data_IF_647320728368
#
_entry.id   IF_647320728368
#
_cell.length_a   1.000
_cell.length_b   1.000
_cell.length_c   1.000
_cell.angle_alpha   90.00
_cell.angle_beta   90.00
_cell.angle_gamma   90.00
#
_symmetry.space_group_name_H-M   'P 1'
#
loop_
_entity.id
_entity.type
_entity.pdbx_description
1 polymer ?
#
# COMPACT_ATOMS: atom_id res chain seq x y z
N UNK A 1 -5.97 -7.15 -25.14
CA UNK A 1 -4.72 -8.17 -24.09
C UNK A 1 -5.43 -8.98 -23.21
N UNK A 2 -5.23 -10.20 -23.42
CA UNK A 2 -5.48 -11.37 -21.91
C UNK A 2 -4.22 -11.51 -20.93
N UNK A 3 -4.68 -10.73 -19.59
CA UNK A 3 -3.69 -10.83 -18.77
C UNK A 3 -3.13 -12.51 -18.15
N UNK A 4 -2.10 -12.60 -18.24
CA UNK A 4 -1.70 -13.91 -17.63
C UNK A 4 -1.06 -14.79 -16.22
N UNK A 5 -2.18 -15.49 -15.69
CA UNK A 5 -1.53 -15.78 -14.29
C UNK A 5 -0.09 -16.54 -14.38
N UNK A 6 0.78 -15.93 -13.97
CA UNK A 6 2.19 -17.43 -13.46
C UNK A 6 2.13 -17.80 -12.06
N UNK A 7 2.40 -19.14 -11.75
CA UNK A 7 2.27 -19.48 -10.65
C UNK A 7 3.34 -20.64 -10.35
N UNK A 8 4.22 -19.63 -9.99
CA UNK A 8 5.65 -20.50 -9.50
C UNK A 8 5.28 -22.07 -9.05
N UNK A 9 4.30 -22.36 -8.63
CA UNK A 9 4.05 -23.56 -7.65
C UNK A 9 4.14 -24.75 -9.00
N UNK A 10 4.15 -24.47 -10.07
CA UNK A 10 3.11 -25.23 -11.32
C UNK A 10 4.06 -25.00 -12.90
N UNK A 11 4.88 -23.68 -12.36
CA UNK A 11 5.61 -23.61 -13.51
C UNK A 11 6.70 -23.04 -12.81
N UNK A 12 8.12 -23.75 -13.26
CA UNK A 12 9.39 -22.98 -13.05
C UNK A 12 9.96 -22.14 -13.31
N UNK A 13 9.25 -22.20 -14.83
CA UNK A 13 9.28 -20.15 -15.71
C UNK A 13 9.11 -19.54 -15.19
N UNK A 14 8.04 -19.60 -14.43
CA UNK A 14 6.95 -18.40 -14.08
C UNK A 14 7.98 -16.99 -14.34
N UNK A 15 8.87 -17.00 -13.20
CA UNK A 15 10.21 -15.51 -12.55
C UNK A 15 10.58 -15.42 -13.71
N UNK A 16 10.75 -16.48 -14.49
CA UNK A 16 12.16 -15.89 -15.73
C UNK A 16 10.86 -15.38 -17.56
N UNK A 17 9.63 -15.27 -17.31
CA UNK A 17 8.74 -15.46 -18.04
C UNK A 17 8.21 -13.53 -17.33
N UNK A 18 8.10 -13.44 -16.06
CA UNK A 18 7.85 -12.06 -15.84
C UNK A 18 8.81 -11.35 -15.94
N UNK A 19 10.04 -11.87 -15.89
CA UNK A 19 11.68 -11.29 -15.94
C UNK A 19 11.50 -10.46 -17.18
N UNK A 20 11.15 -11.46 -18.31
CA UNK A 20 11.27 -10.99 -19.65
C UNK A 20 10.27 -10.32 -20.42
N UNK A 21 8.86 -10.61 -19.32
CA UNK A 21 8.09 -9.29 -19.72
C UNK A 21 8.58 -7.88 -19.19
N UNK A 22 9.15 -7.86 -17.95
CA UNK A 22 9.53 -6.55 -17.76
C UNK A 22 10.28 -5.84 -18.68
N UNK A 23 11.87 -6.79 -19.04
CA UNK A 23 12.66 -6.29 -20.13
C UNK A 23 11.99 -5.74 -21.31
N UNK A 24 10.99 -6.69 -21.90
CA UNK A 24 9.86 -6.04 -23.28
C UNK A 24 9.41 -4.66 -22.76
N UNK A 25 9.31 -4.18 -21.54
CA UNK A 25 8.75 -2.54 -20.97
C UNK A 25 7.26 -3.16 -20.80
N UNK A 26 7.00 -4.44 -20.35
CA UNK A 26 5.59 -4.50 -20.09
C UNK A 26 5.61 -4.73 -18.40
N UNK A 27 3.73 -4.48 -17.88
CA UNK A 27 3.60 -4.25 -16.58
C UNK A 27 3.19 -5.95 -16.04
N UNK A 28 4.00 -6.02 -15.05
CA UNK A 28 3.57 -7.33 -14.26
C UNK A 28 3.22 -7.38 -13.08
N UNK A 29 2.05 -7.74 -12.45
CA UNK A 29 1.61 -7.64 -10.99
C UNK A 29 2.47 -8.74 -10.51
N UNK A 30 3.07 -7.83 -9.00
CA UNK A 30 4.08 -8.70 -8.15
C UNK A 30 4.06 -8.50 -7.07
N UNK A 31 3.96 -10.05 -6.11
CA UNK A 31 3.79 -10.65 -5.18
C UNK A 31 4.74 -9.28 -4.03
N UNK A 32 4.09 -8.73 -3.28
CA UNK A 32 5.05 -8.23 -2.01
C UNK A 32 4.86 -8.99 -0.51
N UNK A 33 5.20 -8.72 0.38
CA UNK A 33 5.23 -9.39 1.87
C UNK A 33 3.79 -7.85 2.54
N UNK A 34 3.83 -6.89 1.81
CA UNK A 34 2.55 -6.00 1.90
C UNK A 34 1.50 -5.92 1.51
N UNK A 35 2.02 -5.92 -0.02
CA UNK A 35 0.67 -5.44 -1.27
C UNK A 35 1.26 -5.78 -2.59
N UNK A 36 0.38 -6.25 -3.56
CA UNK A 36 0.77 -6.36 -4.57
C UNK A 36 1.11 -5.67 -5.42
N UNK A 37 2.12 -5.45 -6.06
CA UNK A 37 2.94 -4.11 -6.93
C UNK A 37 2.92 -4.19 -8.54
N UNK A 38 2.04 -3.43 -9.06
CA UNK A 38 2.10 -3.26 -10.65
C UNK A 38 3.76 -2.55 -10.63
N UNK A 39 4.50 -3.58 -11.06
CA UNK A 39 6.02 -3.71 -11.29
C UNK A 39 6.44 -3.35 -13.52
N UNK A 40 7.01 -2.42 -13.20
CA UNK A 40 7.34 -2.37 -14.44
C UNK A 40 9.18 -1.69 -14.28
N UNK A 41 9.92 -1.56 -15.62
CA UNK A 41 11.31 -1.33 -15.82
C UNK A 41 11.48 0.37 -15.10
N UNK A 42 12.19 0.49 -13.90
CA UNK A 42 12.12 1.86 -13.24
C UNK A 42 13.18 2.80 -14.02
N UNK A 43 13.94 2.05 -14.91
CA UNK A 43 14.90 3.40 -15.77
C UNK A 43 14.36 3.56 -17.27
N UNK A 44 12.84 2.76 -17.39
CA UNK A 44 12.24 3.34 -18.87
C UNK A 44 11.06 3.97 -18.33
N UNK A 45 11.34 5.31 -19.08
CA UNK A 45 10.08 5.77 -18.58
C UNK A 45 8.27 5.81 -19.22
N UNK A 46 8.83 4.98 -20.44
CA UNK A 46 7.53 4.89 -21.79
C UNK A 46 6.98 3.13 -20.61
N UNK A 47 7.69 2.20 -20.43
CA UNK A 47 7.14 1.51 -19.57
C UNK A 47 6.46 1.91 -17.85
N UNK A 48 7.41 2.93 -17.02
CA UNK A 48 6.06 3.53 -16.03
C UNK A 48 5.18 3.94 -16.70
N UNK A 49 4.82 4.51 -17.95
CA UNK A 49 3.49 5.93 -18.02
C UNK A 49 2.56 3.98 -18.55
N UNK A 50 2.96 2.91 -18.75
CA UNK A 50 2.08 1.65 -18.74
C UNK A 50 1.11 1.68 -17.22
N UNK A 51 1.98 1.66 -16.47
CA UNK A 51 1.57 1.86 -14.80
C UNK A 51 0.33 2.59 -15.04
N UNK A 52 0.53 3.94 -14.96
CA UNK A 52 0.17 5.16 -14.97
C UNK A 52 -1.87 4.58 -15.48
N UNK A 53 -1.55 4.57 -16.86
CA UNK A 53 -2.60 3.71 -17.54
C UNK A 53 -3.42 2.39 -17.20
N UNK A 54 -2.50 1.79 -17.13
CA UNK A 54 -3.54 0.19 -16.35
C UNK A 54 -3.96 0.66 -15.02
N UNK A 55 -3.82 1.60 -14.41
CA UNK A 55 -4.21 2.23 -13.07
C UNK A 55 -5.34 3.25 -13.24
N UNK A 56 -5.70 3.81 -14.71
CA UNK A 56 -6.44 4.82 -14.60
C UNK A 56 -6.04 6.08 -13.49
N UNK A 57 -4.52 5.76 -13.35
CA UNK A 57 -4.04 7.46 -12.22
C UNK A 57 -3.61 8.35 -12.93
N UNK A 58 -3.66 9.73 -12.54
CA UNK A 58 -2.76 10.84 -12.96
C UNK A 58 -1.31 10.61 -12.49
N UNK A 59 -0.18 10.98 -13.27
CA UNK A 59 1.12 11.24 -13.30
C UNK A 59 1.44 11.81 -12.20
N UNK A 60 0.92 12.72 -10.98
CA UNK A 60 1.12 13.34 -10.24
C UNK A 60 1.18 12.80 -8.40
N UNK A 61 1.84 11.91 -8.56
CA UNK A 61 1.74 11.14 -7.43
C UNK A 61 3.21 9.98 -7.50
N UNK A 62 4.15 9.99 -7.12
CA UNK A 62 5.38 9.48 -7.37
C UNK A 62 5.10 7.81 -7.10
N UNK A 63 6.27 7.21 -7.82
CA UNK A 63 6.37 5.25 -7.36
C UNK A 63 7.57 5.25 -6.50
N UNK A 64 7.48 4.30 -6.08
CA UNK A 64 8.54 3.69 -5.39
C UNK A 64 9.31 2.52 -5.97
N UNK A 65 10.56 2.90 -6.31
CA UNK A 65 11.47 1.93 -6.93
C UNK A 65 11.93 0.82 -6.09
N UNK A 66 11.89 -0.45 -6.25
CA UNK A 66 11.88 -1.84 -5.74
C UNK A 66 13.12 -1.96 -6.15
N UNK A 67 14.24 -2.59 -4.79
CA UNK A 67 15.65 -3.19 -5.26
C UNK A 67 15.84 -4.64 -4.92
N UNK A 68 16.54 -5.23 -5.36
CA UNK A 68 16.93 -6.59 -4.64
C UNK A 68 17.57 -7.01 -3.29
N UNK A 69 18.77 -5.58 -3.72
CA UNK A 69 20.02 -5.82 -2.51
C UNK A 69 20.45 -4.43 -2.65
N UNK A 70 20.94 -3.93 -1.56
CA UNK A 70 21.08 -2.99 -0.62
C UNK A 70 22.15 -1.95 -1.63
N UNK A 71 23.16 -2.84 -2.01
CA UNK A 71 23.89 -1.86 -2.85
C UNK A 71 23.46 -0.92 -4.64
N UNK A 72 22.51 -1.70 -4.51
CA UNK A 72 22.04 -0.86 -5.84
C UNK A 72 21.45 1.15 -5.39
N UNK A 73 21.01 0.81 -4.04
CA UNK A 73 20.81 2.48 -3.78
C UNK A 73 21.94 3.42 -3.89
N UNK A 74 22.93 2.81 -4.04
CA UNK A 74 24.41 3.56 -4.71
C UNK A 74 24.05 3.90 -5.92
N UNK A 75 23.30 3.44 -6.94
CA UNK A 75 23.31 3.71 -8.26
C UNK A 75 21.65 4.15 -8.44
N UNK A 76 21.42 4.45 -8.01
CA UNK A 76 19.71 5.14 -7.78
C UNK A 76 19.90 6.78 -6.96
N UNK A 77 20.64 6.37 -6.32
CA UNK A 77 21.01 8.11 -5.48
C UNK A 77 22.56 8.49 -5.32
N UNK A 78 22.45 9.68 -5.74
CA UNK A 78 24.05 10.11 -6.03
C UNK A 78 24.66 10.30 -4.13
N UNK A 79 23.75 10.77 -3.18
CA UNK A 79 24.23 10.77 -1.88
C UNK A 79 23.03 10.53 -1.13
N UNK A 80 23.72 9.08 -0.52
CA UNK A 80 22.74 7.92 0.43
C UNK A 80 22.60 8.85 1.61
N UNK A 81 21.89 8.92 2.42
CA UNK A 81 22.12 10.08 3.76
C UNK A 81 22.65 8.50 4.79
N UNK A 82 23.10 8.72 6.04
CA UNK A 82 24.13 7.89 6.69
C UNK A 82 22.74 7.41 7.56
N UNK A 83 21.37 7.92 7.64
CA UNK A 83 20.74 7.51 8.12
C UNK A 83 19.84 6.18 7.09
N UNK A 84 19.90 6.28 5.94
CA UNK A 84 19.74 5.18 5.48
C UNK A 84 20.19 4.07 5.64
N UNK A 85 21.72 3.69 5.96
CA UNK A 85 21.77 2.69 6.27
C UNK A 85 21.49 2.58 7.65
N UNK A 86 21.69 2.75 8.57
CA UNK A 86 20.90 2.76 9.81
C UNK A 86 19.57 1.71 9.46
N UNK A 87 18.51 2.37 8.75
CA UNK A 87 17.17 1.76 8.75
C UNK A 87 17.04 1.01 7.68
N UNK A 88 17.95 0.60 6.47
CA UNK A 88 18.24 -0.91 6.05
C UNK A 88 18.76 -2.13 6.84
N UNK A 89 20.09 -1.84 7.97
CA UNK A 89 19.94 -2.76 8.64
C UNK A 89 19.20 -2.90 9.78
N UNK A 90 18.28 -2.45 10.27
CA UNK A 90 17.50 -2.57 10.97
C UNK A 90 16.07 -3.27 9.90
N UNK A 91 15.44 -2.56 9.11
CA UNK A 91 14.38 -2.82 8.97
C UNK A 91 14.17 -3.59 7.11
N UNK A 92 15.59 -3.09 6.31
CA UNK A 92 15.42 -4.62 5.33
C UNK A 92 16.59 -5.52 5.51
N UNK A 93 15.86 -6.45 4.57
CA UNK A 93 14.53 -6.56 3.44
C UNK A 93 13.12 -6.63 4.23
N UNK A 94 12.14 -5.52 3.68
CA UNK A 94 11.02 -5.48 4.36
C UNK A 94 10.25 -4.33 3.94
N UNK A 95 9.41 -4.30 4.92
CA UNK A 95 8.29 -3.13 4.38
C UNK A 95 8.11 -1.97 5.20
N UNK A 96 9.23 -1.24 4.68
CA UNK A 96 9.70 0.27 4.49
C UNK A 96 10.53 0.68 3.39
N UNK A 97 9.62 1.99 2.99
CA UNK A 97 10.22 2.60 1.95
C UNK A 97 10.74 3.87 2.44
N UNK A 98 12.16 4.02 1.87
CA UNK A 98 13.30 5.31 2.19
C UNK A 98 12.99 6.56 1.12
N UNK A 99 12.47 7.70 1.25
CA UNK A 99 12.69 8.70 0.44
C UNK A 99 13.81 9.30 0.30
N UNK A 100 14.98 9.27 -0.65
CA UNK A 100 16.13 9.96 -0.87
C UNK A 100 16.41 10.72 -1.87
N UNK A 101 17.59 11.27 -1.98
CA UNK A 101 17.70 12.40 -3.56
C UNK A 101 17.76 11.41 -4.49
N UNK A 102 17.52 11.70 -5.72
CA UNK A 102 17.06 11.28 -7.07
C UNK A 102 18.42 11.58 -7.74
N UNK A 103 18.82 10.12 -8.21
CA UNK A 103 19.84 9.88 -9.68
C UNK A 103 19.29 10.45 -10.84
N UNK A 104 20.25 11.08 -11.99
CA UNK A 104 20.00 11.12 -12.58
C UNK A 104 19.44 9.88 -13.60
N UNK A 105 19.71 8.67 -13.57
CA UNK A 105 18.81 7.60 -14.13
C UNK A 105 18.06 7.16 -13.83
N UNK A 106 16.84 7.96 -13.25
CA UNK A 106 15.25 7.86 -12.64
C UNK A 106 14.77 8.79 -13.23
N UNK A 107 13.93 8.28 -14.13
CA UNK A 107 12.84 9.06 -15.22
C UNK A 107 12.08 10.06 -14.31
N UNK A 108 11.68 11.47 -15.30
CA UNK A 108 10.70 12.13 -14.14
C UNK A 108 9.21 11.27 -14.08
N UNK A 109 9.00 10.72 -14.98
CA UNK A 109 7.69 9.39 -14.97
C UNK A 109 7.51 9.15 -13.74
N UNK A 110 9.14 8.82 -12.77
CA UNK A 110 8.82 7.43 -11.90
C UNK A 110 8.55 8.77 -10.04
N UNK A 111 9.42 10.05 -10.81
CA UNK A 111 9.54 10.88 -9.41
C UNK A 111 8.21 12.12 -9.59
N UNK A 112 7.47 11.90 -10.76
CA UNK A 112 6.58 13.32 -11.40
C UNK A 112 7.38 14.05 -11.14
N UNK A 113 8.51 14.45 -11.59
CA UNK A 113 9.53 15.65 -11.65
C UNK A 113 9.71 16.25 -10.05
N UNK A 114 9.99 15.01 -9.60
CA UNK A 114 10.21 15.74 -8.03
C UNK A 114 12.13 15.31 -7.83
N UNK A 115 12.79 15.95 -6.77
CA UNK A 115 14.45 15.66 -6.87
C UNK A 115 14.60 14.44 -5.81
N UNK A 116 13.60 13.95 -5.47
CA UNK A 116 13.64 12.67 -4.52
C UNK A 116 12.67 11.52 -5.12
N UNK A 117 13.29 10.02 -4.58
CA UNK A 117 12.78 8.90 -5.02
C UNK A 117 12.13 8.28 -3.91
N UNK A 118 11.50 7.51 -3.95
CA UNK A 118 11.28 6.49 -2.95
C UNK A 118 11.99 5.42 -3.28
N UNK A 119 12.91 4.63 -1.99
CA UNK A 119 13.49 3.21 -2.54
C UNK A 119 12.75 2.10 -1.22
N UNK A 120 12.74 1.11 -1.98
CA UNK A 120 12.41 -0.42 -1.10
C UNK A 120 13.24 -1.25 -1.66
N UNK A 121 13.69 -1.60 -0.51
CA UNK A 121 14.08 -3.33 -0.56
C UNK A 121 12.84 -4.38 -0.07
N UNK A 122 12.05 -4.76 -0.82
CA UNK A 122 10.78 -6.30 -0.09
C UNK A 122 11.48 -7.47 0.69
N UNK A 123 10.55 -7.79 1.63
CA UNK A 123 11.05 -9.22 2.56
C UNK A 123 11.01 -10.45 1.18
N UNK A 124 9.61 -10.25 0.59
CA UNK A 124 8.61 -11.22 -0.01
C UNK A 124 10.08 -12.04 -1.16
N UNK A 125 9.85 -12.78 -1.40
CA UNK A 125 11.15 -13.95 -1.75
C UNK A 125 11.51 -13.92 -3.56
N UNK A 126 9.64 -13.88 -4.18
CA UNK A 126 9.31 -14.03 -5.26
C UNK A 126 9.96 -12.43 -5.94
N UNK A 127 9.56 -11.64 -5.21
CA UNK A 127 10.14 -10.04 -5.69
C UNK A 127 11.13 -9.55 -5.78
N UNK A 128 12.23 -10.17 -4.51
CA UNK A 128 13.74 -10.40 -4.65
C UNK A 128 14.06 -10.81 -5.92
N UNK A 129 13.36 -11.96 -6.38
CA UNK A 129 13.69 -12.74 -7.41
C UNK A 129 13.64 -12.37 -8.78
N UNK A 130 12.27 -11.78 -9.25
CA UNK A 130 12.37 -11.12 -10.08
C UNK A 130 12.87 -9.43 -10.41
N UNK A 131 13.07 -9.26 -9.49
CA UNK A 131 14.19 -8.01 -9.82
C UNK A 131 15.38 -8.49 -10.03
N UNK A 132 16.16 -9.31 -9.12
CA UNK A 132 17.36 -9.74 -9.79
C UNK A 132 17.36 -10.77 -11.15
N UNK A 133 16.44 -11.54 -11.83
CA UNK A 133 16.33 -12.29 -13.08
C UNK A 133 15.50 -10.98 -13.97
N UNK A 134 15.12 -10.17 -13.49
CA UNK A 134 15.55 -8.78 -14.72
C UNK A 134 16.21 -8.16 -14.91
N UNK A 135 17.34 -8.22 -14.26
CA UNK A 135 18.35 -7.33 -14.40
C UNK A 135 18.35 -5.54 -14.36
N UNK A 136 17.26 -5.29 -13.60
CA UNK A 136 16.44 -3.47 -13.33
C UNK A 136 16.00 -3.02 -12.25
N UNK A 137 15.55 -2.37 -11.56
CA UNK A 137 15.16 -2.07 -10.21
C UNK A 137 14.00 -1.17 -10.81
N UNK A 138 12.55 -2.24 -10.02
CA UNK A 138 11.61 -1.91 -10.47
C UNK A 138 10.52 -0.44 -9.92
N UNK A 139 9.61 0.09 -10.89
CA UNK A 139 8.65 0.94 -9.99
C UNK A 139 7.49 0.28 -10.06
N UNK A 140 7.39 -0.23 -8.50
CA UNK A 140 5.53 -0.44 -8.88
C UNK A 140 4.72 0.56 -7.76
N UNK A 141 3.56 1.10 -7.81
CA UNK A 141 2.71 1.32 -6.96
C UNK A 141 1.64 -0.14 -6.56
N UNK A 142 0.76 -0.10 -5.88
CA UNK A 142 -0.15 -0.92 -5.43
C UNK A 142 -0.94 -1.19 -7.06
N UNK A 143 -1.01 -2.93 -6.95
CA UNK A 143 -1.43 -3.54 -8.29
C UNK A 143 -3.14 -2.82 -8.33
N UNK A 144 -4.10 -2.29 -7.83
CA UNK A 144 -5.50 -1.76 -8.13
C UNK A 144 -5.82 -0.68 -8.40
N UNK A 145 -6.97 -0.86 -9.31
CA UNK A 145 -7.38 0.58 -9.94
C UNK A 145 -7.41 1.72 -8.89
N UNK A 146 -6.83 3.11 -9.68
CA UNK A 146 -7.27 4.21 -8.81
C UNK A 146 -8.28 4.42 -7.68
N UNK A 147 -7.62 4.75 -6.39
CA UNK A 147 -8.57 4.76 -5.53
C UNK A 147 -9.51 3.86 -5.21
N UNK A 148 -9.83 2.52 -5.60
CA UNK A 148 -9.67 1.50 -4.88
C UNK A 148 -9.13 1.19 -3.92
N UNK A 149 -9.24 -0.07 -2.60
CA UNK A 149 -8.96 -0.74 -1.32
C UNK A 149 -6.98 -1.52 -2.30
N UNK A 150 -6.16 -1.49 -1.79
CA UNK A 150 -5.01 -2.21 -2.06
C UNK A 150 -5.14 -3.70 -2.64
N UNK A 151 -4.37 -4.26 -3.12
CA UNK A 151 -4.97 -5.87 -3.76
C UNK A 151 -3.99 -6.45 -2.65
N UNK A 152 -4.55 -7.47 -2.44
CA UNK A 152 -3.29 -8.62 -0.93
C UNK A 152 -3.15 -9.99 -1.29
N UNK A 153 -3.96 -10.13 -2.93
CA UNK A 153 -3.73 -11.32 -3.46
C UNK A 153 -4.07 -10.92 -5.17
N UNK A 154 -3.61 -12.49 -5.99
CA UNK A 154 -3.59 -12.35 -7.26
C UNK A 154 -4.85 -12.47 -7.51
N UNK A 155 -5.65 -13.03 -7.39
CA UNK A 155 -7.17 -12.67 -7.50
C UNK A 155 -7.42 -11.36 -7.62
N UNK A 156 -7.30 -10.56 -6.34
CA UNK A 156 -7.48 -9.08 -6.55
C UNK A 156 -7.03 -8.71 -7.23
N UNK A 157 -5.41 -8.77 -7.74
CA UNK A 157 -4.77 -7.97 -8.79
C UNK A 157 -5.54 -8.67 -10.06
N UNK A 158 -6.23 -9.41 -10.34
CA UNK A 158 -6.78 -10.20 -11.51
C UNK A 158 -8.05 -9.44 -11.67
N UNK A 159 -9.17 -9.34 -10.93
CA UNK A 159 -10.00 -8.56 -11.18
C UNK A 159 -10.12 -7.03 -11.20
N UNK A 160 -9.33 -6.76 -10.68
CA UNK A 160 -8.93 -5.08 -11.24
C UNK A 160 -7.74 -4.89 -12.34
N UNK A 161 -7.04 -5.74 -13.22
CA UNK A 161 -6.11 -5.52 -14.17
C UNK A 161 -6.45 -6.59 -15.03
N UNK A 162 -7.41 -7.45 -15.03
CA UNK A 162 -7.51 -8.43 -16.55
C UNK A 162 -7.43 -7.39 -17.14
N UNK A 163 -6.93 -8.25 -19.01
CA UNK A 163 -6.76 -7.41 -19.95
C UNK A 163 -6.29 -5.88 -20.08
N UNK A 164 -5.49 -5.21 -18.97
CA UNK A 164 -5.18 -3.95 -19.17
C UNK A 164 -3.43 -4.32 -18.52
N UNK A 165 -2.73 -5.56 -18.34
CA UNK A 165 -1.56 -5.83 -17.68
C UNK A 165 -0.94 -6.92 -18.50
N UNK A 166 0.26 -7.48 -18.86
CA UNK A 166 0.76 -8.79 -19.54
C UNK A 166 0.79 -10.04 -18.24
N UNK A 167 0.95 -10.12 -17.27
CA UNK A 167 0.74 -11.08 -16.35
C UNK A 167 0.91 -10.61 -14.67
N UNK A 168 0.42 -11.32 -14.24
CA UNK A 168 0.52 -11.49 -12.50
C UNK A 168 1.91 -12.93 -11.88
N UNK A 169 2.38 -12.33 -11.08
CA UNK A 169 2.76 -13.06 -10.98
C UNK A 169 2.42 -13.85 -9.32
N UNK A 170 1.86 -15.03 -9.22
CA UNK A 170 1.03 -15.59 -7.95
C UNK A 170 2.01 -15.84 -6.74
N UNK A 171 1.98 -14.86 -5.60
CA UNK A 171 2.70 -15.14 -4.56
C UNK A 171 2.26 -15.62 -3.40
N UNK A 172 0.65 -16.06 -3.80
CA UNK A 172 -0.36 -16.01 -2.41
C UNK A 172 -0.32 -14.82 -1.99
N UNK A 173 -1.11 -14.91 -0.81
CA UNK A 173 -1.18 -13.64 0.02
C UNK A 173 -0.41 -12.96 0.65
N UNK A 174 -0.58 -11.88 0.55
CA UNK A 174 0.66 -11.12 1.33
C UNK A 174 0.42 -11.02 2.82
N UNK A 175 1.67 -10.88 3.63
CA UNK A 175 1.49 -11.58 5.15
C UNK A 175 1.83 -10.00 6.03
N UNK A 176 1.50 -9.07 5.28
CA UNK A 176 1.44 -7.70 6.27
C UNK A 176 0.27 -6.82 5.91
N UNK A 177 -0.50 -7.27 4.86
CA UNK A 177 -1.60 -6.47 4.13
C UNK A 177 -1.46 -5.03 4.63
N UNK A 178 -1.00 -4.23 4.70
CA UNK A 178 -1.23 -2.64 4.11
C UNK A 178 0.21 -2.29 3.88
N UNK A 179 -0.03 -1.10 3.14
CA UNK A 179 1.37 -0.86 2.37
C UNK A 179 2.88 -0.84 3.31
N UNK A 180 4.10 -0.64 2.57
CA UNK A 180 4.84 0.29 3.39
C UNK A 180 4.98 1.36 4.33
N UNK A 181 5.56 1.30 5.08
CA UNK A 181 5.59 2.23 5.94
C UNK A 181 6.82 3.92 5.01
N UNK A 182 6.48 4.72 4.92
CA UNK A 182 7.41 5.78 3.58
C UNK A 182 8.11 6.92 5.11
N UNK A 183 9.32 6.65 5.00
CA UNK A 183 9.85 8.19 5.50
C UNK A 183 10.93 8.97 4.78
N UNK A 184 10.83 10.22 4.82
CA UNK A 184 11.76 10.84 3.80
C UNK A 184 12.91 11.03 4.58
N UNK A 185 14.12 11.25 4.40
CA UNK A 185 16.15 11.57 4.36
C UNK A 185 16.32 12.71 3.56
N UNK A 186 14.99 13.17 3.03
CA UNK A 186 15.69 14.51 1.93
C UNK A 186 15.16 15.79 2.74
N UNK A 187 15.26 15.51 3.76
CA UNK A 187 14.37 17.28 4.91
C UNK A 187 15.64 17.05 6.03
N UNK A 188 15.65 17.77 6.71
CA UNK A 188 17.17 18.20 8.09
C UNK A 188 16.17 17.36 8.95
N UNK A 189 15.67 16.77 8.79
CA UNK A 189 15.29 15.94 9.62
C UNK A 189 14.11 14.79 9.21
N UNK A 190 14.35 13.48 9.55
CA UNK A 190 13.78 12.45 9.08
C UNK A 190 12.06 12.54 9.79
N UNK A 191 11.23 12.40 8.60
CA UNK A 191 9.82 12.38 8.29
C UNK A 191 9.42 11.53 7.84
N UNK A 192 7.85 10.78 8.97
CA UNK A 192 7.13 9.49 8.84
C UNK A 192 6.03 10.30 7.93
N UNK A 193 6.03 9.83 6.61
CA UNK A 193 4.50 10.24 5.58
C UNK A 193 4.04 9.54 5.80
N UNK A 194 4.13 7.90 5.49
CA UNK A 194 2.64 7.24 5.86
C UNK A 194 3.57 6.15 6.50
N UNK A 195 2.10 5.66 7.49
CA UNK A 195 2.51 4.72 8.44
C UNK A 195 2.00 3.26 7.82
N UNK A 196 3.06 2.32 8.41
CA UNK A 196 2.93 0.83 7.80
C UNK A 196 3.49 0.11 8.62
N UNK A 197 3.91 -1.11 7.98
CA UNK A 197 4.58 -2.63 9.03
C UNK A 197 5.62 -2.26 9.72
N UNK A 198 6.07 -0.82 9.51
CA UNK A 198 7.33 -0.79 10.50
C UNK A 198 6.62 0.30 11.04
N UNK A 199 6.60 1.15 12.67
CA UNK A 199 5.89 1.50 13.55
C UNK A 199 6.73 2.95 13.65
N UNK A 200 5.63 3.99 14.46
CA UNK A 200 7.14 5.05 14.67
C UNK A 200 8.02 5.13 15.46
N UNK A 201 7.60 4.26 16.56
CA UNK A 201 8.19 4.08 17.58
C UNK A 201 9.61 3.03 17.39
N UNK A 202 9.56 2.04 16.33
CA UNK A 202 10.37 1.21 15.84
C UNK A 202 11.28 2.40 15.11
N UNK A 203 10.72 3.30 14.31
CA UNK A 203 12.17 4.13 13.57
C UNK A 203 12.70 4.94 14.80
N UNK A 204 12.36 5.33 15.67
CA UNK A 204 12.49 6.35 16.64
C UNK A 204 13.42 5.65 17.53
N UNK A 205 13.51 4.68 17.46
CA UNK A 205 14.50 3.33 18.25
C UNK A 205 15.54 3.32 17.87
N UNK A 206 15.51 3.42 16.34
CA UNK A 206 16.84 3.65 15.12
C UNK A 206 17.59 5.01 15.05
N UNK A 207 16.30 6.14 15.03
CA UNK A 207 17.06 7.22 14.57
C UNK A 207 16.67 8.23 15.46
N UNK A 208 16.31 7.95 17.14
CA UNK A 208 16.03 8.56 17.67
C UNK A 208 14.43 9.60 17.17
N UNK A 209 15.06 11.39 16.91
CA UNK A 209 14.28 11.82 16.58
C UNK A 209 13.41 11.73 15.21
N UNK A 210 12.18 11.76 15.11
CA UNK A 210 11.43 11.34 13.73
C UNK A 210 10.21 12.26 13.75
N UNK A 211 10.25 13.40 12.90
CA UNK A 211 9.03 14.11 12.86
C UNK A 211 7.83 12.93 12.29
N UNK A 212 6.30 13.54 12.33
CA UNK A 212 5.45 13.27 11.62
C UNK A 212 5.03 14.41 10.74
N UNK A 213 4.10 13.46 9.28
CA UNK A 213 3.67 14.53 8.34
C UNK A 213 2.13 15.09 8.90
N UNK A 214 1.73 15.80 8.69
CA UNK A 214 -0.05 16.45 8.95
C UNK A 214 -0.68 15.55 7.79
N UNK A 215 -0.29 15.18 6.93
CA UNK A 215 -0.88 14.38 6.11
C UNK A 215 -1.70 12.92 6.61
N UNK A 216 -1.06 12.29 7.40
CA UNK A 216 -1.47 11.54 8.15
C UNK A 216 -2.56 11.50 9.27
N UNK A 217 -2.92 12.57 9.42
CA UNK A 217 -3.87 12.99 10.56
C UNK A 217 -5.32 13.88 9.64
N UNK A 218 -4.69 14.56 8.91
CA UNK A 218 -5.96 15.31 8.11
C UNK A 218 -5.64 15.15 6.87
N UNK A 219 -6.98 15.85 6.00
CA UNK A 219 -6.90 15.62 4.65
C UNK A 219 -6.07 17.39 3.84
N UNK A 220 -5.03 16.86 3.04
CA UNK A 220 -4.56 17.66 2.69
C UNK A 220 -4.93 18.41 1.35
N UNK A 221 -4.96 19.53 0.88
CA UNK A 221 -5.53 20.44 0.07
C UNK A 221 -5.20 19.65 -1.62
N UNK A 222 -6.13 19.94 -2.52
CA UNK A 222 -6.01 19.26 -3.79
C UNK A 222 -4.61 19.96 -4.40
N UNK A 223 -4.24 21.46 -3.85
CA UNK A 223 -3.02 21.67 -4.81
C UNK A 223 -1.41 21.83 -4.42
N UNK A 224 -1.37 20.72 -2.86
CA UNK A 224 -0.47 20.40 -2.82
C UNK A 224 0.34 19.68 -3.19
N UNK A 225 1.69 19.99 -3.32
CA UNK A 225 2.67 18.58 -4.45
C UNK A 225 2.98 17.77 -3.25
N UNK A 226 2.84 16.57 -3.20
CA UNK A 226 2.63 15.23 -2.50
C UNK A 226 4.45 14.91 -2.48
N UNK A 227 4.75 14.27 -1.57
CA UNK A 227 6.30 13.59 -1.59
C UNK A 227 6.10 12.23 -1.59
N UNK A 228 5.06 11.45 -1.49
CA UNK A 228 5.18 10.29 -1.07
C UNK A 228 3.32 9.77 -1.83
N UNK A 229 3.49 8.09 -2.43
CA UNK A 229 2.32 7.89 -2.47
C UNK A 229 1.30 7.41 -1.55
N UNK A 230 0.22 8.09 -1.97
CA UNK A 230 -1.18 7.76 -0.76
C UNK A 230 -1.09 9.38 -0.19
N UNK A 231 -0.82 10.09 -0.11
CA UNK A 231 -0.86 11.27 1.05
C UNK A 231 -1.96 12.06 0.41
N UNK A 232 -2.23 12.41 -1.32
CA UNK A 232 -3.20 13.30 -2.00
C UNK A 232 -4.60 11.88 -2.35
N UNK A 233 -5.61 12.27 -2.31
CA UNK A 233 -6.96 11.90 -2.98
C UNK A 233 -7.59 10.74 -2.05
N UNK A 234 -8.94 10.68 -2.04
CA UNK A 234 -9.22 9.43 -1.51
C UNK A 234 -8.80 8.44 -2.34
N UNK A 235 -8.03 7.48 -0.91
CA UNK A 235 -7.86 6.57 -1.38
C UNK A 235 -8.49 5.44 -0.21
N UNK A 236 -8.42 3.77 -1.10
CA UNK A 236 -9.04 2.70 -0.14
C UNK A 236 -9.96 2.47 -0.16
N UNK A 237 -11.12 3.35 -1.54
CA UNK A 237 -12.35 3.42 -1.41
C UNK A 237 -13.23 2.29 -1.59
N UNK A 238 -13.94 1.04 -0.66
CA UNK A 238 -15.29 0.31 -1.63
C UNK A 238 -16.17 1.13 -2.35
N UNK A 239 -16.71 1.02 -3.12
CA UNK A 239 -18.01 1.41 -4.22
C UNK A 239 -19.17 2.37 -2.93
N UNK A 240 -19.06 1.60 -1.53
CA UNK A 240 -20.46 2.42 -0.76
C UNK A 240 -19.45 3.32 0.24
N UNK A 241 -19.99 4.26 0.52
CA UNK A 241 -19.24 5.82 1.51
C UNK A 241 -19.02 4.83 2.79
N UNK A 242 -18.16 4.85 3.28
CA UNK A 242 -17.58 4.11 4.69
C UNK A 242 -17.47 5.57 5.14
N UNK A 243 -18.09 5.56 6.60
CA UNK A 243 -17.75 6.28 7.82
C UNK A 243 -17.60 5.49 8.79
N UNK A 244 -16.46 5.91 9.32
CA UNK A 244 -15.62 5.74 10.70
C UNK A 244 -16.30 5.86 11.99
N UNK A 245 -16.10 5.10 12.65
CA UNK A 245 -16.87 5.63 14.54
C UNK A 245 -15.31 5.51 14.85
N UNK A 246 -15.02 6.11 15.84
CA UNK A 246 -13.62 5.75 16.64
C UNK A 246 -13.83 6.13 18.27
N UNK A 247 -13.45 5.67 18.64
CA UNK A 247 -13.43 5.80 20.64
C UNK A 247 -13.31 4.03 21.28
N UNK A 248 -13.73 3.96 22.30
CA UNK A 248 -13.80 2.94 23.31
C UNK A 248 -14.97 1.45 22.34
N UNK A 249 -14.18 0.72 21.89
CA UNK A 249 -15.26 -0.49 21.02
C UNK A 249 -16.52 -1.16 21.50
N UNK A 250 -16.61 -1.11 22.89
CA UNK A 250 -18.13 -1.36 23.15
C UNK A 250 -18.82 -0.06 23.24
N UNK A 251 -18.19 1.17 23.09
CA UNK A 251 -19.02 2.73 22.50
C UNK A 251 -19.54 2.46 20.98
N UNK A 252 -18.26 2.35 20.10
CA UNK A 252 -18.57 2.09 18.49
C UNK A 252 -19.69 1.54 18.15
N UNK A 253 -19.55 0.52 19.09
CA UNK A 253 -20.64 -1.00 18.45
C UNK A 253 -21.90 -0.40 18.74
N UNK A 254 -22.18 0.36 19.57
CA UNK A 254 -23.24 0.60 20.49
C UNK A 254 -24.00 1.97 19.36
N UNK A 255 -22.89 2.49 19.27
CA UNK A 255 -23.39 3.85 18.61
C UNK A 255 -23.55 3.43 16.93
N UNK A 256 -22.45 2.61 16.34
CA UNK A 256 -23.46 2.04 15.09
C UNK A 256 -24.44 1.16 15.27
N UNK A 257 -24.81 0.42 16.37
CA UNK A 257 -25.80 -0.43 16.16
C UNK A 257 -27.12 0.32 16.12
N UNK A 258 -27.19 1.60 16.76
CA UNK A 258 -28.16 2.74 16.49
C UNK A 258 -28.60 3.64 15.47
N UNK A 259 -27.38 3.28 14.54
CA UNK A 259 -27.65 4.41 13.58
C UNK A 259 -27.86 2.67 12.36
N UNK A 260 -28.11 2.53 12.23
CA UNK A 260 -28.09 0.95 11.23
C UNK A 260 -29.25 1.47 10.14
N UNK A 261 -29.10 1.68 9.24
CA UNK A 261 -30.09 1.73 8.05
C UNK A 261 -30.68 0.53 7.20
N UNK A 262 -31.24 0.64 6.21
CA UNK A 262 -31.36 -0.58 5.42
C UNK A 262 -30.33 -0.41 4.44
N UNK A 263 -29.69 -1.56 3.85
CA UNK A 263 -28.84 -1.75 2.79
C UNK A 263 -27.33 -1.49 3.29
N UNK A 264 -27.44 -1.27 5.04
CA UNK A 264 -25.92 -0.86 5.63
C UNK A 264 -25.12 -2.44 5.88
N UNK A 265 -23.59 -2.15 5.42
CA UNK A 265 -22.42 -2.85 6.05
C UNK A 265 -21.98 -2.35 6.69
N UNK A 266 -21.19 -3.30 8.06
CA UNK A 266 -20.64 -2.91 9.19
C UNK A 266 -19.36 -3.88 9.04
N UNK A 267 -17.96 -2.81 9.04
CA UNK A 267 -16.95 -3.41 9.28
C UNK A 267 -16.24 -3.27 10.90
N UNK A 268 -16.27 -4.18 11.70
CA UNK A 268 -16.06 -3.88 12.90
C UNK A 268 -14.81 -5.56 13.47
N UNK A 269 -14.41 -5.57 14.82
CA UNK A 269 -13.43 -6.49 15.49
C UNK A 269 -14.37 -7.49 15.40
N UNK A 270 -13.77 -8.32 15.47
CA UNK A 270 -14.77 -10.09 15.72
C UNK A 270 -15.69 -10.09 16.81
N UNK A 271 -15.47 -9.47 17.96
CA UNK A 271 -15.85 -9.34 19.22
C UNK A 271 -17.32 -8.50 18.83
N UNK A 272 -17.46 -8.12 18.09
CA UNK A 272 -18.76 -7.31 17.90
C UNK A 272 -19.78 -7.62 16.82
N UNK A 273 -19.08 -8.90 16.03
CA UNK A 273 -20.01 -9.73 14.90
C UNK A 273 -21.51 -9.78 15.19
N UNK A 274 -21.94 -10.30 16.22
CA UNK A 274 -23.26 -10.34 16.36
C UNK A 274 -23.78 -9.20 16.99
N UNK A 275 -23.64 -7.85 16.65
CA UNK A 275 -24.27 -6.78 17.51
C UNK A 275 -24.66 -6.07 16.64
N UNK A 276 -25.11 -6.43 14.79
CA UNK A 276 -25.47 -6.07 14.17
C UNK A 276 -26.28 -7.03 13.24
N UNK A 277 -27.57 -7.08 13.98
CA UNK A 277 -28.26 -8.52 13.43
C UNK A 277 -28.76 -7.26 11.81
N UNK A 278 -29.21 -8.34 10.62
CA UNK A 278 -29.71 -8.27 9.51
C UNK A 278 -28.84 -7.28 8.52
N UNK A 279 -27.49 -6.57 9.23
CA UNK A 279 -26.30 -6.04 8.18
C UNK A 279 -25.89 -7.31 7.64
N UNK A 280 -24.93 -6.68 6.32
CA UNK A 280 -23.73 -7.44 6.13
C UNK A 280 -22.30 -6.91 7.16
N UNK A 281 -22.13 -7.67 8.10
CA UNK A 281 -21.17 -8.00 8.70
C UNK A 281 -19.75 -8.66 8.26
N UNK A 282 -18.56 -7.81 8.18
CA UNK A 282 -17.02 -7.49 7.88
C UNK A 282 -16.48 -7.67 8.55
N UNK A 283 -15.77 -8.69 9.60
CA UNK A 283 -15.07 -8.57 10.37
C UNK A 283 -13.33 -8.62 10.07
N UNK A 284 -12.43 -7.65 10.76
CA UNK A 284 -11.31 -7.51 9.91
C UNK A 284 -10.10 -7.72 11.30
N UNK A 285 -10.65 -9.24 12.32
CA UNK A 285 -9.38 -9.34 13.13
C UNK A 285 -10.03 -8.67 14.95
N UNK A 286 -9.63 -9.62 15.80
CA UNK A 286 -10.16 -9.42 16.66
C UNK A 286 -9.46 -7.53 17.42
N UNK A 287 -10.15 -7.11 18.25
CA UNK A 287 -9.20 -6.10 18.73
C UNK A 287 -7.91 -5.47 18.87
N UNK A 288 -7.50 -6.31 19.56
CA UNK A 288 -6.01 -6.73 20.04
C UNK A 288 -4.86 -7.20 19.18
N UNK A 289 -5.91 -7.84 18.00
CA UNK A 289 -4.48 -8.66 17.50
C UNK A 289 -4.98 -7.38 15.47
N UNK A 290 -3.77 -6.50 16.18
CA UNK A 290 -3.37 -5.64 15.09
C UNK A 290 -2.63 -5.99 13.66
N UNK A 291 -2.11 -7.55 13.60
CA UNK A 291 -1.36 -7.80 12.60
C UNK A 291 -2.76 -8.71 12.15
N UNK A 292 -3.35 -9.09 12.32
CA UNK A 292 -5.00 -9.63 11.32
C UNK A 292 -5.43 -8.52 11.03
N UNK A 293 -5.70 -7.58 11.50
CA UNK A 293 -6.46 -6.60 11.32
C UNK A 293 -5.57 -5.55 10.03
N UNK A 294 -4.76 -5.56 9.91
CA UNK A 294 -3.60 -5.37 8.90
C UNK A 294 -3.75 -5.62 7.56
N UNK A 295 -4.03 -7.46 7.64
CA UNK A 295 -3.86 -8.46 6.90
C UNK A 295 -5.62 -8.40 6.11
N UNK A 296 -5.97 -8.16 7.00
CA UNK A 296 -7.54 -8.02 6.49
C UNK A 296 -8.60 -6.85 6.04
N UNK A 297 -7.55 -5.80 7.02
CA UNK A 297 -8.67 -4.69 5.89
C UNK A 297 -8.88 -4.18 4.57
N UNK A 298 -8.08 -4.87 3.58
CA UNK A 298 -8.26 -4.58 2.27
C UNK A 298 -9.14 -5.24 1.83
N UNK A 299 -9.03 -6.94 2.31
CA UNK A 299 -9.81 -7.48 1.83
C UNK A 299 -11.39 -7.41 2.25
N UNK A 300 -11.49 -7.06 3.54
CA UNK A 300 -12.98 -6.75 3.77
C UNK A 300 -13.53 -5.83 3.12
N UNK A 301 -12.94 -4.66 3.13
CA UNK A 301 -13.23 -3.20 2.24
C UNK A 301 -13.77 -3.87 0.92
N UNK A 302 -13.38 -4.81 0.30
CA UNK A 302 -13.18 -5.25 -0.95
C UNK A 302 -14.73 -6.11 -1.11
N UNK A 303 -14.62 -6.59 0.20
CA UNK A 303 -15.82 -7.92 0.10
C UNK A 303 -17.09 -7.30 -0.36
N UNK A 304 -17.27 -5.94 0.47
CA UNK A 304 -18.34 -4.68 0.23
C UNK A 304 -18.64 -4.28 -1.01
N UNK A 305 -17.97 -4.65 -2.29
CA UNK A 305 -18.16 -4.15 -3.45
C UNK A 305 -19.16 -5.62 -3.95
N UNK A 306 -19.67 -6.61 -3.51
CA UNK A 306 -20.02 -7.75 -4.13
C UNK A 306 -21.53 -8.27 -3.49
N UNK A 307 -21.86 -6.85 -2.26
CA UNK A 307 -23.09 -7.26 -1.44
C UNK A 307 -23.69 -6.55 -1.81
N UNK A 308 -23.96 -5.43 -2.37
CA UNK A 308 -25.11 -4.57 -2.86
C UNK A 308 -25.51 -3.35 -1.36
N UNK A 309 -24.48 -3.27 -0.22
CA UNK A 309 -24.97 -2.23 0.56
C UNK A 309 -24.41 -0.70 0.12
N UNK A 310 -25.01 0.39 0.73
CA UNK A 310 -25.36 1.75 0.13
C UNK A 310 -24.35 2.34 1.13
N UNK A 311 -24.43 1.92 2.19
CA UNK A 311 -23.41 2.29 3.17
C UNK A 311 -22.54 1.52 3.86
N UNK A 312 -21.43 2.40 4.68
CA UNK A 312 -20.90 1.21 5.23
C UNK A 312 -20.16 2.04 6.70
N UNK A 313 -20.66 1.17 7.81
CA UNK A 313 -19.94 1.51 9.35
C UNK A 313 -18.72 0.88 9.71
N UNK A 314 -17.21 1.57 10.05
CA UNK A 314 -16.50 1.05 10.05
C UNK A 314 -16.22 1.14 11.85
N UNK A 315 -15.66 0.45 12.65
CA UNK A 315 -14.95 0.42 13.92
C UNK A 315 -13.67 0.59 13.56
N UNK A 316 -12.57 1.13 14.31
CA UNK A 316 -10.76 1.86 14.04
C UNK A 316 -10.42 1.44 14.89
N UNK A 317 -9.30 0.93 14.81
CA UNK A 317 -8.38 0.58 16.38
C UNK A 317 -7.31 1.86 16.58
N UNK A 318 -6.84 1.82 17.11
CA UNK A 318 -5.94 2.72 18.09
C UNK A 318 -5.49 3.11 17.10
N UNK A 319 -4.43 4.65 17.35
CA UNK A 319 -3.28 5.07 16.25
C UNK A 319 -2.11 4.84 17.32
N UNK A 320 -1.86 3.67 17.63
CA UNK A 320 -0.76 2.93 18.23
C UNK A 320 -0.40 1.99 17.77
N UNK A 321 1.16 1.96 17.28
CA UNK A 321 1.96 0.59 16.72
C UNK A 321 1.63 1.04 15.33
N UNK A 322 0.99 -0.44 15.11
CA UNK A 322 0.66 -0.77 13.33
C UNK A 322 -0.69 0.12 13.50
N UNK A 323 -1.57 -0.06 14.07
CA UNK A 323 -2.88 0.25 14.96
C UNK A 323 -2.65 1.72 13.78
N UNK A 324 -1.81 2.35 14.20
CA UNK A 324 -1.76 3.64 13.35
C UNK A 324 -1.65 3.33 11.70
N UNK A 325 -1.14 2.53 10.85
CA UNK A 325 -1.57 2.08 9.54
C UNK A 325 -3.01 1.67 9.17
N UNK A 326 -3.74 0.96 10.07
CA UNK A 326 -4.92 -0.22 10.02
C UNK A 326 -5.69 1.78 9.77
N UNK A 327 -5.88 1.48 10.99
CA UNK A 327 -6.60 3.20 11.32
C UNK A 327 -6.41 4.33 10.06
N UNK A 328 -5.00 4.85 9.79
CA UNK A 328 -4.82 5.76 8.38
C UNK A 328 -5.52 4.96 7.21
N UNK A 329 -5.69 4.02 7.14
CA UNK A 329 -6.09 3.60 5.53
C UNK A 329 -7.84 3.29 5.57
N UNK A 330 -8.41 2.64 6.78
CA UNK A 330 -10.06 3.70 6.96
C UNK A 330 -10.43 4.53 6.97
N UNK A 331 -9.80 6.04 7.79
CA UNK A 331 -9.95 7.26 7.54
C UNK A 331 -9.48 7.69 6.31
N UNK A 332 -8.60 7.19 5.41
CA UNK A 332 -8.79 7.39 3.87
C UNK A 332 -10.18 6.88 3.09
N UNK A 333 -10.05 5.57 3.16
CA UNK A 333 -11.22 5.13 2.64
C UNK A 333 -12.70 6.16 2.82
N UNK A 334 -12.66 6.03 4.11
CA UNK A 334 -14.02 7.08 4.46
C UNK A 334 -13.51 8.43 3.83
N UNK A 335 -12.89 8.99 3.36
CA UNK A 335 -12.29 10.30 3.25
C UNK A 335 -12.01 11.31 4.45
N UNK A 336 -11.94 10.92 5.48
CA UNK A 336 -12.06 11.16 7.14
C UNK A 336 -13.23 11.60 7.26
N UNK A 337 -14.69 10.91 6.88
CA UNK A 337 -16.06 11.01 7.36
C UNK A 337 -15.41 10.20 8.55
N UNK A 338 -15.60 11.12 9.98
CA UNK A 338 -15.53 10.35 11.39
C UNK A 338 -16.27 10.69 12.00
N UNK A 339 -16.48 9.61 13.22
CA UNK A 339 -17.30 10.05 14.58
C UNK A 339 -16.58 9.70 15.49
N UNK A 340 -16.65 10.51 16.71
CA UNK A 340 -16.04 10.35 18.08
C UNK A 340 -16.68 10.18 18.66
N UNK A 341 -16.73 8.95 20.00
CA UNK A 341 -17.64 8.64 20.62
C UNK A 341 -17.23 7.93 21.90
#
# INVERSE_FOLDING_TARGET
MKTTLLTPETDENAIKTAASLIRAGEVVGMPTETVYGLAANALDGEAVKKIFLAKGRPQDNPLIVHIADFEQIYDLCPAVPPEAKKLAEAFWPGPMTMIVPKGDCIPDEVSCGLDTVGIRLPSHPMARALIRESGVPLAAPSANTSGRPSTTTAEHVMRDMDGKIAAILDGGACGVGVESTVITLALERPRLLRPGGITLEQLRSVLGEVDVDRALYEKIGDDVKVSAPGMKYRHYAPKAPVTVVRGDPDKTAAYIAAHLGEQTGVMCFDEYRDCFPGCVVECFGSENDLGTQAREVFDRLRAFDDTGVQQIWAQCPSDEGLGLAVANRIKKAAGFSVVEV
#
